data_IF_238812888238
#
_entry.id   IF_238812888238
#
_cell.length_a   1.000
_cell.length_b   1.000
_cell.length_c   1.000
_cell.angle_alpha   90.00
_cell.angle_beta   90.00
_cell.angle_gamma   90.00
#
_symmetry.space_group_name_H-M   'P 1'
#
loop_
_entity.id
_entity.type
_entity.pdbx_description
1 polymer ?
#
# COMPACT_ATOMS: atom_id res chain seq x y z
N UNK A 1 -1.74 -0.88 3.58
CA UNK A 1 -1.92 -0.16 2.82
C UNK A 1 -2.20 1.18 3.72
N UNK A 2 -3.36 1.68 4.52
CA UNK A 2 -3.67 2.14 5.39
C UNK A 2 -2.71 2.75 6.60
N UNK A 3 -1.77 1.42 6.84
CA UNK A 3 -1.20 1.68 7.96
C UNK A 3 0.11 2.81 7.54
N UNK A 4 0.70 2.51 6.09
CA UNK A 4 1.36 2.90 5.48
C UNK A 4 1.27 4.32 5.40
N UNK A 5 0.08 4.87 4.85
CA UNK A 5 -0.63 6.25 4.58
C UNK A 5 -0.40 7.10 5.89
N UNK A 6 -0.82 6.45 7.19
CA UNK A 6 -1.01 7.18 7.94
C UNK A 6 0.26 7.12 9.14
N UNK A 7 1.36 6.08 9.09
CA UNK A 7 2.98 6.25 9.72
C UNK A 7 3.86 7.64 8.85
N UNK A 8 3.20 7.65 7.10
CA UNK A 8 4.49 8.28 6.51
C UNK A 8 3.88 9.50 5.95
N UNK A 9 2.73 9.17 5.48
CA UNK A 9 2.03 10.47 4.55
C UNK A 9 2.22 11.55 5.94
N UNK A 10 1.53 11.44 7.24
CA UNK A 10 1.88 12.43 8.59
C UNK A 10 3.39 13.32 8.99
N UNK A 11 3.91 12.33 8.54
CA UNK A 11 5.61 13.16 8.67
C UNK A 11 5.83 13.28 7.25
N UNK A 12 5.02 13.53 5.89
CA UNK A 12 5.46 14.24 4.77
C UNK A 12 4.88 15.58 4.59
N UNK A 13 4.13 15.67 5.49
CA UNK A 13 3.21 16.92 5.04
C UNK A 13 2.44 17.54 6.20
N UNK A 14 2.61 19.06 6.28
CA UNK A 14 1.95 19.82 7.42
C UNK A 14 0.56 19.82 7.06
N UNK A 15 -0.21 19.52 7.73
CA UNK A 15 -1.61 19.56 7.52
C UNK A 15 -2.15 20.83 8.64
N UNK A 16 -2.52 21.52 7.82
CA UNK A 16 -3.43 22.55 9.49
C UNK A 16 -4.75 22.56 8.50
N UNK A 17 -5.39 22.65 7.45
CA UNK A 17 -6.20 22.47 7.46
C UNK A 17 -7.45 21.18 6.52
N UNK A 18 -8.73 21.53 6.15
CA UNK A 18 -9.52 19.73 5.34
C UNK A 18 -8.80 20.00 3.75
N UNK A 19 -8.74 21.14 3.01
CA UNK A 19 -8.52 21.35 1.87
C UNK A 19 -6.65 20.82 1.67
N UNK A 20 -5.97 20.83 2.41
CA UNK A 20 -4.65 20.67 2.58
C UNK A 20 -4.51 18.84 2.92
N UNK A 21 -5.18 18.80 3.72
CA UNK A 21 -5.60 17.21 3.70
C UNK A 21 -6.10 16.30 3.24
N UNK A 22 -6.94 16.72 2.32
CA UNK A 22 -7.47 16.33 1.22
C UNK A 22 -6.33 16.55 -0.43
N UNK A 23 -6.01 17.32 -0.21
CA UNK A 23 -4.49 17.51 -1.25
C UNK A 23 -3.63 16.68 -1.09
N UNK A 24 -2.83 16.48 0.17
CA UNK A 24 -1.63 15.07 0.90
C UNK A 24 -2.49 14.01 1.09
N UNK A 25 -3.49 13.97 1.26
CA UNK A 25 -4.17 11.97 0.68
C UNK A 25 -4.14 12.02 -0.79
N UNK A 26 -4.69 12.86 -1.76
CA UNK A 26 -4.40 12.77 -3.12
C UNK A 26 -3.13 12.31 -3.15
N UNK A 27 -1.99 13.60 -3.03
CA UNK A 27 -0.27 13.80 -3.88
C UNK A 27 -0.29 12.54 -3.45
N UNK A 28 -0.15 11.53 -1.77
CA UNK A 28 0.42 10.40 -1.17
C UNK A 28 -0.15 9.14 -2.40
N UNK A 29 -1.60 9.01 -2.30
CA UNK A 29 -1.86 8.05 -3.16
C UNK A 29 -1.19 8.24 -4.65
N UNK A 30 -1.23 8.51 -5.45
CA UNK A 30 -0.62 9.30 -6.40
C UNK A 30 1.15 8.77 -6.39
N UNK A 31 1.76 9.13 -5.56
CA UNK A 31 2.91 8.70 -5.47
C UNK A 31 2.98 7.33 -5.00
N UNK A 32 2.47 6.78 -3.74
CA UNK A 32 1.95 5.39 -3.82
C UNK A 32 1.94 4.46 -4.96
N UNK A 33 1.19 5.26 -5.91
CA UNK A 33 0.75 4.25 -7.00
C UNK A 33 1.92 4.42 -7.90
N UNK A 34 2.77 5.39 -8.39
CA UNK A 34 3.28 5.86 -9.44
C UNK A 34 4.86 5.93 -9.36
N UNK A 35 5.28 6.09 -7.73
CA UNK A 35 6.51 6.60 -7.71
C UNK A 35 6.74 5.63 -6.20
N UNK A 36 6.22 5.28 -5.99
CA UNK A 36 7.08 3.79 -4.85
C UNK A 36 7.09 2.68 -5.48
N UNK A 37 8.51 2.65 -5.46
CA UNK A 37 9.20 1.62 -5.55
C UNK A 37 9.04 0.33 -4.53
N UNK A 38 8.50 -0.94 -5.09
CA UNK A 38 8.21 -1.83 -3.74
C UNK A 38 9.53 -3.02 -4.14
N UNK A 39 10.18 -3.26 -2.72
CA UNK A 39 11.16 -4.64 -3.24
C UNK A 39 10.02 -5.63 -3.79
N UNK A 40 9.30 -6.07 -3.12
CA UNK A 40 8.02 -7.21 -2.98
C UNK A 40 7.40 -7.40 -4.91
N UNK A 41 8.20 -6.12 -5.46
CA UNK A 41 7.38 -6.19 -6.86
C UNK A 41 8.92 -5.68 -7.79
N UNK A 42 9.93 -6.56 -7.28
CA UNK A 42 11.31 -6.28 -7.96
C UNK A 42 11.78 -5.05 -8.08
N UNK A 43 11.49 -3.74 -7.72
CA UNK A 43 11.73 -2.67 -7.15
C UNK A 43 10.75 -1.96 -8.55
N UNK A 44 9.95 -2.44 -8.72
CA UNK A 44 8.64 -1.88 -9.57
C UNK A 44 8.01 -1.01 -8.88
N UNK A 45 6.84 0.15 -9.48
CA UNK A 45 5.79 0.62 -8.92
C UNK A 45 4.69 -0.47 -8.84
N UNK A 46 3.66 -0.21 -8.07
CA UNK A 46 2.02 -0.46 -8.17
C UNK A 46 1.51 -0.68 -9.30
N UNK A 47 1.89 1.04 -10.30
CA UNK A 47 1.37 1.12 -11.46
C UNK A 47 2.24 0.18 -12.81
N UNK A 48 3.02 0.09 -12.55
CA UNK A 48 3.39 -0.88 -13.52
C UNK A 48 3.32 -2.62 -13.58
N UNK A 49 3.20 -2.93 -12.27
CA UNK A 49 2.78 -3.99 -12.20
C UNK A 49 1.14 -4.22 -12.53
N UNK A 50 0.89 -3.71 -12.41
CA UNK A 50 -0.97 -3.56 -12.50
C UNK A 50 -0.87 -3.38 -14.07
N UNK A 51 -0.12 -2.68 -14.20
CA UNK A 51 0.01 -2.51 -16.39
C UNK A 51 0.66 -4.00 -16.75
N UNK A 52 1.51 -4.71 -16.37
CA UNK A 52 2.49 -5.65 -16.90
C UNK A 52 0.94 -6.75 -16.47
N UNK A 53 0.44 -6.69 -15.23
CA UNK A 53 -0.41 -7.83 -14.80
C UNK A 53 -1.66 -7.71 -16.32
N UNK A 54 -2.25 -6.51 -16.64
CA UNK A 54 -3.35 -6.38 -17.48
C UNK A 54 -2.97 -6.60 -19.22
N UNK A 55 -1.40 -6.83 -19.54
CA UNK A 55 -0.95 -7.01 -20.52
C UNK A 55 -0.58 -8.72 -21.18
N UNK A 56 -0.38 -9.42 -19.44
CA UNK A 56 -0.44 -10.66 -19.37
C UNK A 56 -1.67 -11.47 -19.11
N UNK A 57 -1.59 -12.83 -19.92
CA UNK A 57 -2.68 -13.58 -19.66
C UNK A 57 -2.78 -14.46 -18.45
N UNK A 58 -1.72 -14.77 -17.91
CA UNK A 58 -1.38 -15.37 -16.38
C UNK A 58 -0.30 -14.16 -15.48
N UNK A 59 -0.91 -13.43 -14.40
CA UNK A 59 -0.24 -12.24 -13.88
C UNK A 59 0.63 -12.98 -13.12
N UNK A 60 1.70 -12.74 -12.56
CA UNK A 60 2.32 -12.95 -11.68
C UNK A 60 1.68 -12.58 -10.27
N UNK A 61 1.38 -13.18 -9.53
CA UNK A 61 0.65 -13.36 -8.19
C UNK A 61 1.77 -13.14 -7.01
N UNK A 62 1.31 -11.93 -6.28
CA UNK A 62 2.33 -11.52 -5.01
C UNK A 62 1.50 -11.38 -3.57
N UNK A 63 1.70 -12.94 -3.17
CA UNK A 63 0.44 -13.08 -1.89
C UNK A 63 1.27 -13.00 -0.88
N UNK A 64 0.21 -11.93 -0.08
CA UNK A 64 0.69 -11.54 1.19
C UNK A 64 1.03 -12.52 2.31
N UNK A 65 2.26 -12.86 2.85
CA UNK A 65 2.78 -13.34 3.76
C UNK A 65 2.02 -13.91 4.79
N UNK A 66 1.53 -14.67 5.63
CA UNK A 66 0.52 -15.02 6.20
C UNK A 66 0.99 -14.19 8.01
N UNK A 67 0.50 -13.80 8.38
CA UNK A 67 0.87 -12.91 10.16
C UNK A 67 0.33 -14.06 10.93
N UNK A 68 1.34 -14.53 11.58
CA UNK A 68 1.60 -15.85 12.53
C UNK A 68 1.13 -14.76 13.64
N UNK A 69 0.95 -13.34 13.81
CA UNK A 69 0.22 -12.83 15.40
C UNK A 69 -1.15 -12.63 15.24
N UNK A 70 -1.59 -12.78 14.34
CA UNK A 70 -3.13 -12.50 13.75
C UNK A 70 -3.94 -14.14 13.96
N UNK A 71 -3.21 -14.95 13.35
CA UNK A 71 -3.69 -16.38 13.55
C UNK A 71 -3.22 -16.27 14.88
N UNK A 72 -2.51 -16.32 15.83
CA UNK A 72 -2.66 -16.80 17.71
C UNK A 72 -3.80 -15.87 17.94
N UNK A 73 -4.09 -14.86 17.51
CA UNK A 73 -5.29 -14.09 17.57
C UNK A 73 -6.71 -14.22 17.80
N UNK A 74 -6.59 -14.80 16.13
CA UNK A 74 -7.79 -15.72 15.87
C UNK A 74 -8.07 -16.75 16.83
N UNK A 75 -7.08 -17.72 16.94
CA UNK A 75 -7.14 -18.68 17.25
C UNK A 75 -7.63 -18.55 19.36
N UNK A 76 -7.16 -17.48 20.00
CA UNK A 76 -7.75 -17.27 21.08
C UNK A 76 -9.02 -16.79 21.41
N UNK A 77 -9.89 -15.96 20.07
CA UNK A 77 -11.03 -15.34 20.24
C UNK A 77 -11.78 -16.22 19.91
N UNK A 78 -11.70 -17.15 18.87
CA UNK A 78 -12.61 -18.19 18.00
C UNK A 78 -12.52 -19.33 18.70
N UNK A 79 -13.87 -19.55 19.19
CA UNK A 79 -14.22 -20.85 19.53
C UNK A 79 -14.52 -21.87 18.51
#
# INVERSE_FOLDING_TARGET
FWGIIKSEMYAMYEITNEESLRFAIKDYIRFYSEERIQERYNCKTPLEIRSEALATIDPIEYPIPENKRINKYKEKWCA
#
